data_IF_286407953235
#
_entry.id   IF_286407953235
#
_cell.length_a   1.000
_cell.length_b   1.000
_cell.length_c   1.000
_cell.angle_alpha   90.00
_cell.angle_beta   90.00
_cell.angle_gamma   90.00
#
_symmetry.space_group_name_H-M   'P 1'
#
loop_
_entity.id
_entity.type
_entity.pdbx_description
1 polymer ?
#
# COMPACT_ATOMS: atom_id res chain seq x y z
N UNK A 1 -20.20 -0.74 6.05
CA UNK A 1 -20.77 -0.60 4.39
C UNK A 1 -22.14 -0.25 4.30
N UNK A 2 -22.65 0.85 3.21
CA UNK A 2 -23.49 1.75 3.23
C UNK A 2 -23.38 3.01 3.74
N UNK A 3 -22.49 3.14 4.21
CA UNK A 3 -22.06 4.75 5.05
C UNK A 3 -22.10 5.88 4.00
N UNK A 4 -23.30 6.95 4.42
CA UNK A 4 -23.45 7.72 3.79
C UNK A 4 -22.17 8.86 3.56
N UNK A 5 -20.89 8.64 4.06
CA UNK A 5 -19.51 9.65 4.42
C UNK A 5 -18.63 8.50 4.13
N UNK A 6 -17.30 9.23 4.22
CA UNK A 6 -16.16 8.41 3.96
C UNK A 6 -15.30 9.45 4.55
N UNK A 7 -14.73 8.13 5.66
CA UNK A 7 -13.65 8.81 6.80
C UNK A 7 -12.20 8.40 6.15
N UNK A 8 -11.48 9.34 6.29
CA UNK A 8 -9.80 9.22 6.19
C UNK A 8 -9.03 9.96 7.62
N UNK A 9 -8.12 9.02 7.89
CA UNK A 9 -7.37 8.80 9.25
C UNK A 9 -6.55 9.64 8.86
N UNK A 10 -5.91 10.56 9.56
CA UNK A 10 -4.51 11.71 8.57
C UNK A 10 -3.83 11.49 10.02
N UNK A 11 -2.67 10.83 10.22
CA UNK A 11 -1.64 11.39 10.65
C UNK A 11 -0.54 12.52 10.60
N UNK A 12 -0.15 13.49 11.62
CA UNK A 12 0.83 14.10 10.80
C UNK A 12 1.78 13.40 11.44
N UNK A 13 3.11 14.18 9.74
CA UNK A 13 4.46 13.90 9.31
C UNK A 13 4.54 15.31 9.69
N UNK A 14 6.04 15.52 10.58
CA UNK A 14 6.83 16.70 10.26
C UNK A 14 7.49 17.01 9.25
N UNK A 15 6.86 18.16 8.72
CA UNK A 15 7.31 18.92 7.48
C UNK A 15 6.67 18.12 6.69
N UNK A 16 5.90 17.35 6.38
CA UNK A 16 4.49 16.71 5.91
C UNK A 16 3.66 18.04 5.48
N UNK A 17 3.82 18.37 4.20
CA UNK A 17 2.94 19.81 3.42
C UNK A 17 1.20 19.30 3.77
N UNK A 18 0.66 17.69 3.05
CA UNK A 18 -0.28 17.62 3.04
C UNK A 18 -1.42 17.29 4.88
N UNK A 19 -0.03 16.42 5.78
CA UNK A 19 -0.62 16.47 7.03
C UNK A 19 -0.74 17.55 7.30
N UNK A 20 -0.07 18.68 7.24
CA UNK A 20 -0.29 20.00 8.43
C UNK A 20 -1.38 20.46 7.72
N UNK A 21 -1.71 20.87 6.67
CA UNK A 21 -2.73 21.50 5.78
C UNK A 21 -3.93 20.52 6.04
N UNK A 22 -4.11 19.25 5.83
CA UNK A 22 -5.12 18.19 6.24
C UNK A 22 -5.71 18.55 8.11
N UNK A 23 -4.94 18.66 8.89
CA UNK A 23 -4.81 19.13 10.36
C UNK A 23 -5.30 20.51 10.34
N UNK A 24 -5.29 21.87 10.10
CA UNK A 24 -6.14 22.32 9.86
C UNK A 24 -7.75 22.67 9.22
N UNK A 25 -8.08 21.90 8.65
CA UNK A 25 -9.59 21.29 7.98
C UNK A 25 -10.42 21.97 9.10
N UNK A 26 -11.36 22.58 8.86
CA UNK A 26 -12.24 22.78 9.56
C UNK A 26 -13.95 22.18 9.24
N UNK A 27 -15.13 21.98 9.82
CA UNK A 27 -16.04 21.93 9.12
C UNK A 27 -16.64 22.61 7.66
N UNK A 28 -17.09 22.16 6.89
CA UNK A 28 -17.42 22.68 5.77
C UNK A 28 -16.51 23.08 5.05
N UNK A 29 -15.19 23.00 4.76
CA UNK A 29 -14.04 23.35 4.31
C UNK A 29 -14.14 22.34 2.71
N UNK A 30 -14.10 22.90 1.77
CA UNK A 30 -14.18 21.53 0.51
C UNK A 30 -12.86 21.68 -0.22
N UNK A 31 -12.72 20.16 -0.26
CA UNK A 31 -11.74 18.96 -0.81
C UNK A 31 -11.97 18.59 -2.30
N UNK A 32 -11.32 18.96 -3.39
CA UNK A 32 -11.30 18.08 -4.32
C UNK A 32 -10.31 17.23 -3.97
N UNK A 33 -11.48 15.58 -4.33
CA UNK A 33 -10.58 14.30 -3.90
C UNK A 33 -10.82 13.63 -5.46
N UNK A 34 -9.97 12.32 -5.94
CA UNK A 34 -10.10 11.51 -6.65
C UNK A 34 -11.30 10.38 -6.46
N UNK A 35 -11.71 10.06 -7.11
CA UNK A 35 -12.22 8.76 -6.91
C UNK A 35 -11.99 7.81 -6.09
N UNK A 36 -12.11 6.64 -4.92
CA UNK A 36 -11.14 6.10 -4.21
C UNK A 36 -11.02 4.83 -5.59
N UNK A 37 -9.46 4.57 -5.50
CA UNK A 37 -9.11 3.86 -6.58
C UNK A 37 -8.08 2.54 -5.21
N UNK A 38 -7.63 1.53 -5.69
CA UNK A 38 -7.02 0.92 -5.01
C UNK A 38 -7.63 -0.76 -5.17
N UNK A 39 -6.14 -1.75 -4.62
CA UNK A 39 -6.58 -3.12 -4.64
C UNK A 39 -6.40 -3.56 -3.11
N UNK A 40 -6.24 -2.86 -2.11
CA UNK A 40 -5.83 -3.50 -0.77
C UNK A 40 -6.97 -3.34 -0.01
N UNK A 41 -7.48 -4.71 -0.88
CA UNK A 41 -9.84 -4.47 -0.15
C UNK A 41 -9.08 -6.24 0.54
N UNK A 42 -10.10 -6.41 0.93
CA UNK A 42 -10.81 -8.23 1.20
C UNK A 42 -12.04 -8.02 0.80
N UNK A 43 -11.79 -9.26 -0.25
CA UNK A 43 -13.46 -9.61 -0.69
C UNK A 43 -14.20 -9.86 0.26
N UNK A 44 -15.62 -9.54 0.36
CA UNK A 44 -16.14 -9.56 1.60
C UNK A 44 -16.99 -10.80 0.73
N UNK A 45 -17.43 -12.11 1.92
CA UNK A 45 -18.11 -13.19 1.30
C UNK A 45 -17.33 -14.62 1.60
N UNK A 46 -18.03 -15.16 2.69
CA UNK A 46 -17.41 -16.59 2.97
C UNK A 46 -17.36 -16.37 4.52
N UNK A 47 -16.34 -17.44 4.39
CA UNK A 47 -16.06 -17.70 6.38
C UNK A 47 -14.27 -18.21 5.59
N UNK A 48 -13.56 -17.12 6.66
CA UNK A 48 -12.31 -16.81 6.11
C UNK A 48 -11.52 -16.57 7.72
N UNK A 49 -10.33 -16.06 7.91
CA UNK A 49 -9.24 -16.59 8.87
C UNK A 49 -8.05 -15.19 8.68
N UNK A 50 -8.35 -13.93 9.10
CA UNK A 50 -7.32 -13.02 8.68
C UNK A 50 -6.61 -12.60 9.81
N UNK A 51 -5.17 -12.65 9.12
CA UNK A 51 -4.31 -11.72 10.10
C UNK A 51 -3.86 -10.48 9.37
N UNK A 52 -4.21 -9.48 10.31
CA UNK A 52 -3.73 -8.07 10.26
C UNK A 52 -2.63 -7.75 10.32
N UNK A 53 -1.66 -6.99 10.41
CA UNK A 53 -0.02 -6.57 10.88
C UNK A 53 -0.25 -5.07 10.31
N UNK A 54 0.17 -4.47 11.60
CA UNK A 54 0.04 -2.40 11.09
C UNK A 54 0.62 -2.35 11.79
N UNK A 55 1.61 -1.17 11.61
CA UNK A 55 2.17 0.15 12.48
C UNK A 55 1.57 1.38 12.32
N UNK A 56 1.62 2.50 13.10
CA UNK A 56 1.41 3.51 13.16
C UNK A 56 0.61 4.14 11.98
N UNK A 57 0.22 4.67 11.62
CA UNK A 57 -0.87 5.19 10.35
C UNK A 57 -1.54 4.13 9.29
N UNK A 58 -0.41 2.94 9.10
CA UNK A 58 -0.99 1.54 8.06
C UNK A 58 -2.00 1.21 8.95
N UNK A 59 -2.14 1.22 10.03
CA UNK A 59 -3.86 1.00 10.62
C UNK A 59 -5.22 1.68 9.97
N UNK A 60 -4.88 2.18 8.99
CA UNK A 60 -6.05 3.25 8.60
C UNK A 60 -6.92 2.15 7.28
N UNK A 61 -5.87 1.58 6.41
CA UNK A 61 -6.26 0.78 5.37
C UNK A 61 -6.66 -0.62 6.53
N UNK A 62 -6.17 -1.31 7.54
CA UNK A 62 -6.01 -2.43 8.16
C UNK A 62 -7.60 -2.28 9.35
N UNK A 63 -7.93 -1.29 9.57
CA UNK A 63 -9.47 -0.87 10.58
C UNK A 63 -10.42 -1.31 9.40
N UNK A 64 -10.44 -0.56 8.41
CA UNK A 64 -11.21 -0.67 7.28
C UNK A 64 -11.59 -2.07 6.82
N UNK A 65 -10.81 -3.12 6.58
CA UNK A 65 -10.98 -4.20 6.02
C UNK A 65 -11.16 -5.42 7.60
N UNK A 66 -10.70 -5.00 8.91
CA UNK A 66 -10.81 -5.61 10.05
C UNK A 66 -12.22 -5.11 10.40
N UNK A 67 -13.45 -4.19 9.54
CA UNK A 67 -14.08 -3.49 9.73
C UNK A 67 -15.34 -4.30 8.97
N UNK A 68 -14.84 -3.85 7.98
CA UNK A 68 -16.01 -4.53 6.89
C UNK A 68 -15.96 -6.27 6.48
N UNK A 69 -14.94 -7.19 7.86
CA UNK A 69 -14.89 -8.38 7.36
C UNK A 69 -15.73 -8.86 8.61
N UNK A 70 -15.68 -8.23 9.88
CA UNK A 70 -16.32 -8.56 10.79
C UNK A 70 -17.47 -7.90 10.77
N UNK A 71 -18.32 -6.85 9.78
CA UNK A 71 -19.45 -7.07 9.71
C UNK A 71 -19.95 -7.62 8.48
N UNK A 72 -19.27 -7.56 7.69
CA UNK A 72 -19.72 -8.58 6.17
C UNK A 72 -19.87 -10.13 6.49
N UNK A 73 -19.23 -10.82 7.16
CA UNK A 73 -19.13 -11.89 7.13
C UNK A 73 -19.39 -12.40 8.56
N UNK A 74 -20.17 -13.14 9.09
CA UNK A 74 -21.04 -13.68 10.12
C UNK A 74 -19.32 -14.92 10.75
N UNK A 75 -18.78 -15.48 10.19
CA UNK A 75 -17.94 -17.02 10.63
C UNK A 75 -16.45 -16.71 10.50
N UNK A 76 -16.31 -15.61 9.83
CA UNK A 76 -14.89 -14.92 10.00
C UNK A 76 -14.04 -14.71 10.91
N UNK A 77 -12.89 -14.48 11.33
CA UNK A 77 -12.21 -14.03 12.13
C UNK A 77 -11.05 -13.27 11.86
N UNK A 78 -10.96 -12.33 12.70
CA UNK A 78 -9.91 -11.51 12.30
C UNK A 78 -8.42 -11.28 13.52
N UNK A 79 -7.52 -11.52 13.31
CA UNK A 79 -6.38 -11.11 14.51
C UNK A 79 -5.46 -10.34 13.82
N UNK A 80 -5.35 -9.18 14.49
CA UNK A 80 -5.06 -7.82 14.83
C UNK A 80 -3.56 -7.51 15.40
N UNK A 81 -2.53 -7.26 14.89
CA UNK A 81 -0.78 -7.26 15.57
C UNK A 81 -0.61 -5.80 15.55
N UNK A 82 -1.08 -4.69 16.23
CA UNK A 82 -0.90 -3.17 16.02
C UNK A 82 0.27 -2.77 16.83
N UNK A 83 1.48 -2.65 15.69
CA UNK A 83 2.72 -1.90 16.61
C UNK A 83 2.68 -0.13 16.48
N UNK A 84 2.73 -0.10 17.85
CA UNK A 84 3.13 1.83 17.74
C UNK A 84 3.93 1.94 19.07
N UNK A 85 4.81 3.58 19.20
CA UNK A 85 5.70 3.72 19.69
C UNK A 85 5.25 3.48 21.30
N UNK A 86 4.04 4.27 21.14
CA UNK A 86 3.31 4.03 22.62
C UNK A 86 1.94 4.29 22.96
N UNK A 87 1.13 3.73 23.76
CA UNK A 87 -0.16 3.91 24.18
C UNK A 87 -0.78 5.47 23.31
N UNK A 88 -0.56 6.35 23.59
CA UNK A 88 -0.70 7.72 23.15
C UNK A 88 -0.71 8.13 21.82
N UNK A 89 -0.24 7.15 20.74
CA UNK A 89 0.17 7.00 19.50
C UNK A 89 -0.86 6.45 18.68
N UNK A 90 -1.55 5.38 19.47
CA UNK A 90 -2.55 4.22 19.04
C UNK A 90 -3.56 5.24 18.39
N UNK A 91 -3.98 4.94 16.79
CA UNK A 91 -4.78 5.66 16.04
C UNK A 91 -6.11 4.62 16.36
N UNK A 92 -7.29 5.22 16.22
CA UNK A 92 -8.55 4.66 16.30
C UNK A 92 -8.50 3.78 18.01
N UNK A 93 -7.38 3.60 18.88
CA UNK A 93 -8.12 3.41 19.48
C UNK A 93 -9.25 2.66 20.39
N UNK A 94 -10.25 3.93 20.72
CA UNK A 94 -11.32 3.46 21.11
C UNK A 94 -12.57 2.65 19.92
N UNK A 95 -12.05 3.19 18.96
CA UNK A 95 -13.05 2.21 17.42
C UNK A 95 -12.58 0.72 17.19
N UNK A 96 -11.23 0.51 18.28
CA UNK A 96 -10.86 -0.91 18.03
C UNK A 96 -11.55 -1.80 19.08
N UNK A 97 -11.26 -1.07 20.91
CA UNK A 97 -12.02 -1.23 21.49
C UNK A 97 -13.43 -1.43 21.67
N UNK A 98 -14.26 -0.85 20.95
CA UNK A 98 -15.53 -0.44 20.26
C UNK A 98 -15.80 -2.21 19.46
N UNK A 99 -15.17 -2.35 18.46
CA UNK A 99 -14.57 -3.81 17.99
C UNK A 99 -14.50 -5.49 18.87
N UNK A 100 -13.43 -4.71 19.70
CA UNK A 100 -13.41 -6.06 20.20
C UNK A 100 -14.30 -6.12 21.33
N UNK A 101 -15.16 -5.53 21.85
CA UNK A 101 -16.59 -5.47 22.48
C UNK A 101 -17.55 -6.55 21.95
N UNK A 102 -17.86 -5.63 20.50
CA UNK A 102 -19.00 -6.41 19.61
C UNK A 102 -18.46 -7.79 18.68
N UNK A 103 -17.00 -8.19 19.13
CA UNK A 103 -16.67 -9.28 18.27
C UNK A 103 -15.97 -10.12 18.67
N UNK A 104 -16.43 -10.22 20.31
CA UNK A 104 -15.03 -11.09 21.45
C UNK A 104 -14.69 -12.49 20.70
N UNK A 105 -15.17 -13.18 20.57
CA UNK A 105 -14.70 -14.46 19.67
C UNK A 105 -14.13 -14.26 18.28
N UNK A 106 -14.32 -13.55 17.23
CA UNK A 106 -13.79 -13.16 16.34
C UNK A 106 -12.78 -12.37 16.22
N UNK A 107 -12.55 -11.31 16.78
CA UNK A 107 -11.91 -9.81 17.07
C UNK A 107 -10.61 -10.52 18.17
N UNK A 108 -9.30 -11.27 17.63
CA UNK A 108 -8.40 -10.82 18.41
C UNK A 108 -7.31 -9.55 18.09
N UNK A 109 -6.85 -8.95 18.81
CA UNK A 109 -5.63 -7.74 19.31
C UNK A 109 -5.20 -7.65 20.36
N UNK A 110 -3.82 -7.39 19.68
CA UNK A 110 -2.42 -7.61 20.26
C UNK A 110 -1.64 -6.31 19.87
N UNK A 111 -1.22 -5.90 20.79
CA UNK A 111 -0.55 -4.07 20.62
C UNK A 111 0.83 -4.35 20.95
N UNK A 112 2.01 -4.21 20.22
CA UNK A 112 3.32 -4.05 20.17
C UNK A 112 4.15 -2.55 20.52
N UNK A 113 4.45 -2.24 21.60
CA UNK A 113 5.11 -1.03 21.83
C UNK A 113 6.95 -1.03 21.63
N UNK A 114 7.13 -0.25 20.74
CA UNK A 114 8.42 0.03 20.89
C UNK A 114 9.54 0.81 21.96
N UNK A 115 8.41 2.04 22.49
CA UNK A 115 8.79 3.24 23.55
C UNK A 115 8.49 2.84 25.41
N UNK A 116 7.44 1.76 24.85
CA UNK A 116 6.53 2.08 26.04
C UNK A 116 6.67 0.30 26.78
N UNK A 117 6.82 -0.13 28.00
CA UNK A 117 7.44 -1.22 28.41
C UNK A 117 6.02 -1.71 28.79
N UNK A 118 6.12 -3.14 27.87
CA UNK A 118 4.84 -3.87 28.00
C UNK A 118 5.02 -5.15 29.09
N UNK A 119 4.28 -6.18 30.14
CA UNK A 119 4.20 -6.63 31.24
C UNK A 119 4.96 -7.73 30.13
N UNK A 120 4.54 -8.34 29.18
CA UNK A 120 4.83 -9.55 28.57
C UNK A 120 5.98 -8.88 27.67
N UNK A 121 7.42 -9.45 27.26
CA UNK A 121 8.68 -9.12 26.87
C UNK A 121 8.44 -9.11 25.88
N UNK A 122 7.80 -10.40 24.50
CA UNK A 122 7.43 -10.09 23.41
C UNK A 122 6.79 -9.06 22.54
N UNK A 123 6.02 -8.62 23.54
CA UNK A 123 5.10 -7.17 23.18
C UNK A 123 6.24 -5.92 23.10
N UNK A 124 7.31 -6.20 23.40
CA UNK A 124 7.54 -4.49 23.58
C UNK A 124 9.06 -4.68 22.20
N UNK A 125 9.32 -3.63 21.80
CA UNK A 125 9.63 -3.12 20.76
C UNK A 125 9.43 -3.56 19.40
N UNK A 126 10.03 -3.54 18.34
CA UNK A 126 9.61 -3.54 16.76
C UNK A 126 9.27 -4.81 16.23
N UNK A 127 7.86 -4.54 15.60
CA UNK A 127 7.52 -5.52 14.56
C UNK A 127 8.50 -6.06 13.78
N UNK A 128 9.56 -7.18 14.10
CA UNK A 128 10.35 -7.57 12.88
C UNK A 128 10.06 -9.16 12.61
N UNK A 129 10.85 -9.65 12.02
CA UNK A 129 10.80 -11.15 11.44
C UNK A 129 11.02 -12.02 12.59
N UNK A 130 11.93 -11.57 13.63
CA UNK A 130 12.11 -12.73 15.13
C UNK A 130 11.23 -12.93 16.27
N UNK A 131 10.37 -11.47 15.81
CA UNK A 131 9.31 -11.71 16.79
C UNK A 131 7.89 -11.95 16.14
N UNK A 132 7.93 -11.78 15.00
CA UNK A 132 6.61 -12.69 13.99
C UNK A 132 7.17 -14.57 14.23
N UNK A 133 8.52 -14.59 13.97
CA UNK A 133 8.79 -16.14 13.96
C UNK A 133 8.51 -16.52 15.34
N UNK A 134 8.81 -15.97 16.92
CA UNK A 134 8.72 -16.45 17.98
C UNK A 134 7.42 -16.39 18.02
N UNK A 135 6.39 -15.19 18.13
CA UNK A 135 5.02 -15.48 17.85
C UNK A 135 4.13 -16.36 17.38
N UNK A 136 4.61 -16.98 15.91
CA UNK A 136 4.38 -18.03 15.46
C UNK A 136 4.29 -19.12 16.28
N UNK A 137 5.86 -19.57 17.06
CA UNK A 137 6.20 -21.07 17.55
C UNK A 137 5.40 -20.59 18.74
N UNK A 138 5.28 -19.53 19.70
CA UNK A 138 4.58 -19.33 20.84
C UNK A 138 2.74 -19.49 20.48
N UNK A 139 2.34 -19.95 19.39
CA UNK A 139 0.94 -20.27 18.95
C UNK A 139 -0.23 -19.05 19.53
N UNK A 140 0.86 -17.68 19.53
CA UNK A 140 -0.04 -16.34 19.36
C UNK A 140 -0.43 -16.13 18.11
N UNK A 141 0.43 -16.61 16.96
CA UNK A 141 -0.53 -16.35 15.58
C UNK A 141 -0.25 -17.79 14.81
N UNK A 142 -0.74 -18.37 14.01
CA UNK A 142 -0.58 -19.38 13.27
C UNK A 142 -0.66 -18.85 11.80
N UNK A 143 0.36 -18.86 11.21
CA UNK A 143 0.76 -18.72 9.85
C UNK A 143 -0.02 -19.14 8.97
N UNK A 144 0.19 -20.44 9.03
CA UNK A 144 -0.98 -21.47 7.56
C UNK A 144 -2.53 -21.35 7.65
N UNK A 145 -2.91 -21.00 8.76
CA UNK A 145 -3.98 -21.13 9.30
C UNK A 145 -5.04 -19.97 8.63
N UNK A 146 -4.25 -18.81 8.33
CA UNK A 146 -4.49 -17.50 7.76
C UNK A 146 -4.77 -17.60 6.10
N UNK A 147 -5.92 -17.63 5.65
CA UNK A 147 -6.69 -17.59 4.28
C UNK A 147 -5.82 -16.08 3.44
N UNK A 148 -5.81 -14.73 4.07
CA UNK A 148 -5.44 -14.06 3.80
C UNK A 148 -3.94 -13.15 5.24
N UNK A 149 -3.03 -12.65 4.40
CA UNK A 149 -2.36 -11.16 5.68
C UNK A 149 -2.11 -9.98 4.79
N UNK A 150 -2.59 -9.37 5.55
CA UNK A 150 -2.82 -8.07 5.08
C UNK A 150 -1.75 -7.38 6.39
N UNK A 151 -1.05 -6.44 5.53
CA UNK A 151 0.59 -5.78 6.13
C UNK A 151 0.01 -4.02 5.46
N UNK A 152 0.12 -3.05 6.54
CA UNK A 152 0.54 -2.35 6.19
C UNK A 152 1.41 -1.19 7.30
N UNK A 153 2.08 -0.65 7.32
CA UNK A 153 3.44 0.20 7.93
C UNK A 153 4.43 0.75 7.13
N UNK A 154 5.68 1.08 8.31
CA UNK A 154 7.06 1.59 7.44
C UNK A 154 7.52 0.28 6.68
N UNK A 155 8.17 0.64 5.15
CA UNK A 155 8.39 -0.44 4.63
C UNK A 155 9.83 -1.35 4.95
N UNK A 156 10.40 -1.30 6.29
CA UNK A 156 11.20 -2.19 7.18
C UNK A 156 10.13 -3.19 7.41
N UNK A 157 9.08 -3.05 8.15
CA UNK A 157 8.15 -4.12 8.66
C UNK A 157 7.65 -4.64 7.35
N UNK A 158 7.31 -4.33 6.68
CA UNK A 158 6.82 -4.79 5.49
C UNK A 158 7.60 -6.19 5.01
N UNK A 159 8.44 -5.73 4.62
CA UNK A 159 9.68 -6.45 4.11
C UNK A 159 10.06 -7.39 5.07
N UNK A 160 10.29 -7.24 6.39
CA UNK A 160 10.79 -8.03 7.51
C UNK A 160 9.51 -9.19 7.73
N UNK A 161 8.64 -8.68 8.13
CA UNK A 161 6.72 -9.60 7.53
C UNK A 161 6.77 -10.48 7.04
N UNK A 162 7.25 -9.89 5.63
CA UNK A 162 7.15 -10.88 4.38
C UNK A 162 7.67 -11.92 4.28
N UNK A 163 8.98 -11.59 4.05
CA UNK A 163 10.01 -12.80 4.18
C UNK A 163 9.67 -13.83 5.23
N UNK A 164 9.59 -13.03 6.79
CA UNK A 164 9.24 -14.34 7.63
C UNK A 164 7.81 -14.74 7.45
N UNK A 165 7.08 -14.58 7.03
CA UNK A 165 6.27 -15.16 6.84
C UNK A 165 5.90 -16.21 5.29
N UNK A 166 7.31 -16.16 4.68
CA UNK A 166 7.17 -16.80 3.49
C UNK A 166 8.16 -17.72 4.07
N UNK A 167 8.94 -17.77 4.94
CA UNK A 167 10.26 -18.93 5.73
C UNK A 167 9.16 -19.57 6.16
N UNK A 168 8.16 -18.86 7.20
CA UNK A 168 7.43 -19.94 7.47
C UNK A 168 6.10 -20.61 7.09
N UNK A 169 6.23 -20.30 5.54
CA UNK A 169 5.23 -21.42 4.45
C UNK A 169 4.09 -20.75 4.18
N UNK A 170 4.12 -19.52 4.50
CA UNK A 170 2.80 -18.74 3.52
C UNK A 170 3.03 -19.28 2.23
N UNK A 171 2.23 -19.10 1.43
CA UNK A 171 2.10 -18.90 -0.26
C UNK A 171 2.01 -17.10 -0.11
N UNK A 172 3.23 -16.46 -1.27
CA UNK A 172 2.70 -15.44 -1.45
C UNK A 172 1.75 -14.71 -1.67
N UNK A 173 0.94 -15.56 -3.01
CA UNK A 173 -0.33 -15.12 -2.71
C UNK A 173 -1.30 -14.54 -2.00
N UNK A 174 -1.21 -15.35 -0.77
CA UNK A 174 -2.15 -14.72 0.49
C UNK A 174 -1.35 -13.45 1.58
N UNK A 175 -0.02 -13.24 1.12
CA UNK A 175 0.71 -11.72 1.87
C UNK A 175 0.13 -10.63 1.04
N UNK A 176 -0.75 -9.90 1.17
CA UNK A 176 -1.51 -8.62 0.40
C UNK A 176 -0.72 -7.26 1.66
N UNK A 177 0.52 -6.22 1.05
CA UNK A 177 0.82 -5.02 1.53
C UNK A 177 0.56 -4.09 0.87
N UNK A 178 -0.01 -2.56 1.48
CA UNK A 178 0.35 -1.01 1.21
C UNK A 178 1.41 0.01 1.51
N UNK A 179 1.84 -0.02 1.17
CA UNK A 179 3.32 0.77 1.31
C UNK A 179 2.70 2.65 1.25
N UNK A 180 2.67 3.18 2.38
CA UNK A 180 2.01 4.54 2.19
C UNK A 180 3.84 5.60 1.88
N UNK A 181 4.74 5.68 2.06
CA UNK A 181 6.16 6.19 1.99
C UNK A 181 7.04 5.31 1.92
N UNK A 182 7.94 5.05 0.63
CA UNK A 182 8.83 4.65 1.30
C UNK A 182 10.11 5.11 1.76
N UNK A 183 11.16 4.47 2.97
CA UNK A 183 11.76 5.02 3.60
C UNK A 183 12.81 5.70 3.07
N UNK A 184 13.40 5.27 2.03
CA UNK A 184 13.82 5.82 1.27
C UNK A 184 14.22 5.62 -0.38
N UNK A 185 14.33 6.11 -1.23
CA UNK A 185 14.28 5.41 -2.38
C UNK A 185 15.28 4.10 -2.48
N UNK A 186 14.26 3.10 -2.40
CA UNK A 186 14.96 1.58 -2.80
C UNK A 186 15.82 1.50 -3.79
N UNK A 187 16.77 0.89 -3.17
CA UNK A 187 18.62 1.08 -3.31
C UNK A 187 17.82 -0.11 -5.00
N UNK A 188 17.81 0.59 -5.94
CA UNK A 188 17.76 -0.20 -7.72
C UNK A 188 18.54 -1.35 -7.46
N UNK A 189 17.68 -2.29 -7.30
CA UNK A 189 19.05 -3.79 -6.92
C UNK A 189 19.32 -3.99 -8.68
N UNK A 190 20.74 -3.49 -8.81
CA UNK A 190 21.38 -3.59 -9.82
C UNK A 190 21.39 -4.98 -10.73
N UNK A 191 20.05 -4.78 -11.03
CA UNK A 191 19.86 -6.23 -12.59
C UNK A 191 20.63 -5.43 -13.32
N UNK A 192 21.73 -6.26 -13.71
CA UNK A 192 22.74 -5.57 -14.64
C UNK A 192 22.62 -4.46 -15.89
N UNK A 193 22.68 -3.18 -15.71
CA UNK A 193 22.51 -2.13 -16.79
C UNK A 193 22.70 -2.31 -17.79
N UNK A 194 21.57 -2.96 -18.53
CA UNK A 194 21.83 -2.58 -20.08
C UNK A 194 21.41 -1.06 -19.85
N UNK A 195 22.00 -0.20 -21.40
CA UNK A 195 21.89 1.26 -21.19
C UNK A 195 20.88 1.89 -21.48
N UNK A 196 20.07 2.39 -20.31
CA UNK A 196 19.06 3.30 -20.31
C UNK A 196 19.59 4.18 -21.78
N UNK A 197 18.28 4.48 -22.65
CA UNK A 197 18.40 5.37 -23.90
C UNK A 197 19.10 6.21 -23.48
N UNK A 198 20.22 6.31 -24.30
CA UNK A 198 21.43 7.26 -24.06
C UNK A 198 20.93 9.00 -24.76
N UNK A 199 19.52 8.72 -25.39
CA UNK A 199 19.20 9.64 -26.33
C UNK A 199 17.28 9.62 -25.82
N UNK A 200 17.17 10.93 -25.34
CA UNK A 200 15.92 11.20 -24.59
C UNK A 200 14.90 10.79 -26.08
N UNK A 201 13.64 10.25 -24.89
CA UNK A 201 12.28 9.75 -26.01
C UNK A 201 11.28 10.70 -25.88
N UNK A 202 10.62 10.24 -27.23
CA UNK A 202 9.24 10.78 -27.39
C UNK A 202 8.23 10.17 -26.58
N UNK A 203 7.53 10.68 -25.65
CA UNK A 203 6.47 9.71 -24.72
C UNK A 203 5.04 10.58 -25.60
N UNK A 204 4.24 9.79 -25.97
CA UNK A 204 2.46 10.00 -25.87
C UNK A 204 1.85 9.31 -25.62
N UNK A 205 0.96 9.97 -25.17
CA UNK A 205 -0.62 9.77 -23.85
C UNK A 205 -1.66 10.05 -24.60
N UNK A 206 -2.69 8.98 -24.26
CA UNK A 206 -4.23 8.71 -24.74
C UNK A 206 -4.80 9.13 -23.07
N UNK A 207 -5.17 10.28 -23.23
CA UNK A 207 -5.77 10.77 -21.80
C UNK A 207 -7.31 11.29 -22.11
N UNK A 208 -8.73 10.44 -21.89
CA UNK A 208 -9.87 11.20 -21.99
C UNK A 208 -9.60 11.37 -23.77
N UNK A 209 -9.55 10.89 -24.31
CA UNK A 209 -9.92 10.31 -25.69
C UNK A 209 -9.12 11.36 -26.48
N UNK A 210 -7.99 11.99 -25.83
CA UNK A 210 -6.99 13.15 -26.43
C UNK A 210 -5.86 11.89 -26.14
N UNK A 211 -5.09 12.38 -27.56
CA UNK A 211 -3.84 11.97 -27.57
C UNK A 211 -2.93 13.46 -27.41
N UNK A 212 -1.59 13.32 -26.45
CA UNK A 212 -0.28 14.23 -26.02
C UNK A 212 0.61 14.15 -26.73
N UNK A 213 1.65 14.44 -26.62
CA UNK A 213 3.06 14.32 -26.50
C UNK A 213 3.82 15.46 -25.71
N UNK A 214 4.82 14.80 -25.46
CA UNK A 214 5.77 15.35 -24.58
C UNK A 214 7.27 14.71 -24.76
N UNK A 215 8.42 15.42 -24.92
CA UNK A 215 9.85 14.91 -24.56
C UNK A 215 10.33 14.64 -23.13
N UNK A 216 10.84 13.38 -22.97
CA UNK A 216 11.32 12.60 -22.20
C UNK A 216 13.17 13.04 -22.09
N UNK A 217 13.68 13.44 -21.30
CA UNK A 217 15.14 13.15 -21.31
C UNK A 217 15.73 11.69 -20.65
N UNK A 218 16.92 12.16 -20.73
CA UNK A 218 17.38 10.48 -20.22
C UNK A 218 17.49 10.55 -18.33
N UNK A 219 16.90 10.07 -17.79
CA UNK A 219 17.06 10.46 -16.51
C UNK A 219 15.91 10.64 -15.76
N UNK A 220 14.70 11.18 -16.41
CA UNK A 220 13.45 12.14 -16.34
C UNK A 220 12.64 11.08 -15.70
N UNK A 221 11.93 11.34 -14.74
CA UNK A 221 10.28 10.40 -14.23
C UNK A 221 9.50 11.21 -14.91
N UNK A 222 9.07 9.74 -15.91
CA UNK A 222 7.43 10.42 -16.20
C UNK A 222 6.51 11.12 -16.20
N UNK A 223 6.25 10.78 -14.74
CA UNK A 223 5.16 12.34 -14.44
C UNK A 223 5.71 13.27 -14.33
N UNK A 224 7.05 13.99 -13.76
CA UNK A 224 7.67 14.48 -13.73
C UNK A 224 7.61 15.52 -15.41
N UNK A 225 8.27 14.76 -16.37
CA UNK A 225 8.35 15.51 -17.41
C UNK A 225 6.86 16.11 -17.82
N UNK A 226 5.88 15.02 -17.47
CA UNK A 226 4.38 14.62 -18.44
C UNK A 226 4.15 16.07 -17.44
N UNK A 227 4.26 17.19 -16.45
CA UNK A 227 3.48 17.76 -15.64
C UNK A 227 4.51 19.02 -15.89
N UNK A 228 5.95 18.69 -16.27
CA UNK A 228 6.91 19.84 -16.71
C UNK A 228 6.02 20.77 -18.17
N UNK A 229 5.74 19.95 -18.93
CA UNK A 229 5.10 19.78 -20.35
C UNK A 229 3.64 20.22 -20.17
N UNK A 230 3.00 20.52 -18.93
CA UNK A 230 1.73 20.84 -18.63
C UNK A 230 0.44 19.65 -18.93
N UNK A 231 1.51 18.78 -18.79
CA UNK A 231 0.40 17.79 -18.80
C UNK A 231 0.07 16.67 -17.42
N UNK A 232 -1.01 17.08 -16.51
CA UNK A 232 -1.19 16.45 -15.47
C UNK A 232 -1.56 14.87 -15.95
N UNK A 233 -1.08 13.69 -15.58
CA UNK A 233 -1.28 12.87 -15.84
C UNK A 233 -2.32 11.50 -14.04
N UNK A 234 -2.96 10.85 -14.29
CA UNK A 234 -3.53 10.28 -12.70
C UNK A 234 -2.53 9.37 -12.63
N UNK A 235 -2.15 10.12 -10.82
CA UNK A 235 -1.06 9.45 -10.00
C UNK A 235 -1.57 9.68 -8.53
N UNK A 236 -1.11 8.99 -7.70
CA UNK A 236 -1.28 9.03 -6.35
C UNK A 236 0.18 9.15 -5.53
N UNK A 237 0.07 7.56 -5.02
CA UNK A 237 1.58 7.43 -4.29
C UNK A 237 3.38 7.81 -4.84
N UNK A 238 3.23 7.37 -6.73
CA UNK A 238 4.26 7.82 -7.15
C UNK A 238 5.53 6.67 -6.98
N UNK A 239 5.13 5.66 -6.47
CA UNK A 239 6.20 4.42 -5.95
C UNK A 239 5.62 3.07 -6.41
N UNK A 240 4.86 2.89 -7.43
CA UNK A 240 4.48 1.32 -8.37
C UNK A 240 3.64 0.95 -7.29
N UNK A 241 2.60 1.47 -6.07
CA UNK A 241 1.99 0.62 -5.12
C UNK A 241 0.33 0.67 -5.22
N UNK A 242 0.11 2.17 -5.66
CA UNK A 242 -1.45 2.09 -6.12
C UNK A 242 -1.88 2.21 -7.15
N UNK A 243 -1.24 1.61 -8.19
CA UNK A 243 -2.14 1.45 -9.22
C UNK A 243 -2.80 3.04 -9.89
N UNK A 244 -2.79 4.16 -9.04
CA UNK A 244 -3.96 4.75 -9.93
C UNK A 244 -2.93 5.31 -11.43
N UNK A 245 -1.59 5.08 -11.64
CA UNK A 245 -0.86 5.53 -12.56
C UNK A 245 -0.77 4.81 -13.91
N UNK A 246 -1.72 3.76 -13.72
CA UNK A 246 -2.30 2.07 -14.52
C UNK A 246 -2.32 2.62 -16.04
N UNK A 247 -2.12 2.30 -16.99
CA UNK A 247 -1.70 2.82 -18.30
C UNK A 247 -1.23 1.40 -18.89
N UNK A 248 -2.09 1.76 -20.26
CA UNK A 248 -1.36 0.43 -21.50
C UNK A 248 -0.08 1.15 -22.27
N UNK A 249 0.96 0.09 -22.33
CA UNK A 249 2.22 0.40 -23.37
C UNK A 249 0.95 0.04 -24.22
N UNK A 250 1.01 0.73 -25.39
CA UNK A 250 0.28 0.50 -26.82
C UNK A 250 1.28 0.66 -27.95
N UNK A 251 2.69 1.32 -27.97
CA UNK A 251 3.35 1.39 -28.53
C UNK A 251 4.95 1.44 -28.08
N UNK A 252 6.01 0.89 -28.38
CA UNK A 252 7.45 1.15 -27.78
C UNK A 252 7.89 0.34 -27.26
N UNK A 253 9.20 0.38 -26.23
CA UNK A 253 9.51 -0.45 -25.53
C UNK A 253 9.72 0.26 -24.13
N UNK A 254 9.46 -0.57 -22.70
CA UNK A 254 9.98 0.13 -21.76
C UNK A 254 10.20 -0.42 -20.73
N UNK A 255 10.67 -0.32 -19.32
CA UNK A 255 10.52 -1.13 -18.17
C UNK A 255 9.78 -0.27 -16.96
N UNK A 256 9.62 -0.77 -15.74
CA UNK A 256 8.78 -0.54 -14.84
C UNK A 256 10.60 -0.36 -13.85
N UNK A 257 10.60 0.18 -13.15
CA UNK A 257 12.13 0.29 -11.71
C UNK A 257 11.39 -0.93 -10.49
N UNK A 258 9.90 -0.49 -10.28
CA UNK A 258 9.73 -1.22 -9.13
C UNK A 258 8.08 -1.75 -9.62
N UNK A 259 7.82 -2.73 -9.45
CA UNK A 259 5.91 -2.99 -9.83
C UNK A 259 5.28 -3.99 -8.28
N UNK A 260 4.51 -3.42 -7.52
CA UNK A 260 3.85 -3.48 -6.18
C UNK A 260 2.42 -4.07 -6.44
N UNK A 261 1.62 -3.44 -7.41
CA UNK A 261 0.25 -3.90 -7.26
C UNK A 261 0.07 -4.05 -9.09
N UNK A 262 0.64 -4.28 -9.79
CA UNK A 262 0.06 -4.96 -11.20
C UNK A 262 0.26 -6.40 -10.82
N UNK A 263 -0.46 -7.03 -11.77
CA UNK A 263 -0.44 -8.66 -11.28
C UNK A 263 0.74 -9.35 -12.71
N UNK A 264 0.88 -10.08 -12.60
CA UNK A 264 1.41 -10.57 -13.74
C UNK A 264 0.54 -10.79 -15.21
N UNK A 265 -0.33 -11.42 -15.29
CA UNK A 265 -1.50 -10.84 -16.67
C UNK A 265 -1.13 -9.56 -16.84
N UNK A 266 -1.27 -9.06 -16.22
CA UNK A 266 -1.63 -7.35 -16.26
C UNK A 266 -0.19 -6.75 -17.17
N UNK A 267 0.91 -7.34 -16.64
CA UNK A 267 2.26 -7.16 -17.20
C UNK A 267 2.53 -7.43 -18.45
N UNK A 268 2.01 -8.86 -18.85
CA UNK A 268 1.56 -9.95 -19.95
C UNK A 268 0.54 -9.08 -20.49
N UNK A 269 -0.08 -8.30 -20.70
CA UNK A 269 -1.05 -7.86 -21.75
C UNK A 269 -0.78 -6.77 -21.71
N UNK A 270 0.31 -5.55 -21.90
CA UNK A 270 1.45 -4.78 -21.39
C UNK A 270 0.81 -3.47 -20.86
N UNK A 271 0.30 -3.86 -19.71
CA UNK A 271 -0.06 -2.58 -18.72
C UNK A 271 1.35 -2.22 -17.80
N UNK A 272 1.22 -1.41 -17.38
CA UNK A 272 2.50 -0.65 -16.81
C UNK A 272 2.10 0.54 -15.90
N UNK A 273 2.76 1.27 -14.89
CA UNK A 273 2.67 2.12 -13.74
C UNK A 273 3.69 3.00 -14.27
N UNK A 274 2.92 3.90 -14.69
CA UNK A 274 3.08 5.47 -14.82
C UNK A 274 4.66 5.85 -14.56
N UNK A 275 4.10 5.76 -13.25
CA UNK A 275 4.99 6.50 -12.29
C UNK A 275 6.43 5.40 -11.84
N UNK A 276 6.58 4.47 -12.48
CA UNK A 276 7.49 3.79 -12.76
C UNK A 276 8.37 3.30 -14.02
N UNK A 277 7.40 3.89 -15.14
CA UNK A 277 7.95 3.47 -16.01
C UNK A 277 9.24 4.45 -16.67
N UNK A 278 10.04 3.36 -17.32
CA UNK A 278 11.02 4.13 -17.74
C UNK A 278 11.14 3.71 -19.62
N UNK A 279 10.88 4.19 -20.67
CA UNK A 279 11.15 4.00 -22.29
C UNK A 279 12.51 3.92 -22.30
N UNK A 280 12.64 2.31 -23.38
CA UNK A 280 13.55 1.68 -23.61
C UNK A 280 13.75 2.14 -25.38
N UNK A 281 12.59 2.80 -25.91
CA UNK A 281 12.70 2.93 -27.49
C UNK A 281 12.50 4.58 -27.22
N UNK A 282 12.82 4.78 -28.77
CA UNK A 282 13.10 6.81 -28.64
C UNK A 282 11.45 7.16 -28.98
N UNK A 283 10.01 6.09 -29.32
CA UNK A 283 8.78 6.67 -29.30
C UNK A 283 8.26 5.57 -28.65
N UNK A 284 7.56 6.02 -27.28
CA UNK A 284 6.55 4.97 -26.40
C UNK A 284 5.37 5.93 -26.71
N UNK A 285 4.50 5.27 -26.54
CA UNK A 285 2.51 5.26 -26.36
C UNK A 285 2.21 5.04 -25.41
N UNK A 286 1.75 5.68 -24.24
CA UNK A 286 1.12 5.07 -22.81
C UNK A 286 -0.28 5.18 -23.20
N UNK A 287 -1.23 4.53 -23.30
CA UNK A 287 -2.59 4.36 -23.28
C UNK A 287 -3.81 4.52 -21.23
N UNK A 288 -3.91 5.70 -21.04
CA UNK A 288 -5.01 5.61 -19.92
C UNK A 288 -6.27 5.42 -19.81
N UNK A 289 -7.13 5.57 -21.45
CA UNK A 289 -8.19 5.05 -21.63
C UNK A 289 -8.32 3.05 -21.14
N UNK A 290 -7.05 2.60 -21.88
CA UNK A 290 -7.28 1.04 -22.15
C UNK A 290 -7.20 0.51 -20.50
N UNK A 291 -7.95 0.79 -20.10
CA UNK A 291 -8.03 0.35 -18.42
C UNK A 291 -9.14 -0.85 -17.90
#
# INVERSE_FOLDING_TARGET
>A
LGEPQLSVGIKRIEGGAFSSFALGLKPADVLQVMPPQGRFTAPIGGRHNYLLLAAGSGVTPIKSIAQSVLEGEADSTVTLCYANRNTESIMFRQAFDDLKDRYLTRFLMTHIMDEEAQDVALFNGRMDAEKLSTMATRGLISPMDYDAIYICGPQPMITAASEALTVLGVPPERIKFELFTPSSPLPIASAAQKPSVARGARVEVVLDGARRGFAMEAGDMLLDAASQSGLELPYSCANGMCATCRCKLSQGEGEMAQNFSLEPWEIEQGYVLACQFKPRSELVVLDFDAV
#
